data_IF_671521582666
#
_entry.id   IF_671521582666
#
_cell.length_a   1.000
_cell.length_b   1.000
_cell.length_c   1.000
_cell.angle_alpha   90.00
_cell.angle_beta   90.00
_cell.angle_gamma   90.00
#
_symmetry.space_group_name_H-M   'P 1'
#
loop_
_entity.id
_entity.type
_entity.pdbx_description
1 polymer ?
#
# COMPACT_ATOMS: atom_id res chain seq x y z
N UNK A 1 -9.41 12.22 8.78
CA UNK A 1 -10.67 12.04 7.52
C UNK A 1 -10.11 11.13 6.76
N UNK A 2 -10.08 9.78 6.27
CA UNK A 2 -9.53 8.60 6.05
C UNK A 2 -9.45 8.61 4.11
N UNK A 3 -10.85 9.32 3.85
CA UNK A 3 -11.04 9.20 2.38
C UNK A 3 -10.92 10.10 1.99
N UNK A 4 -9.85 10.37 0.82
CA UNK A 4 -9.66 11.63 -0.41
C UNK A 4 -10.61 12.11 -0.57
N UNK A 5 -10.97 13.79 -1.09
CA UNK A 5 -11.36 14.44 -1.85
C UNK A 5 -11.68 13.25 -3.19
N UNK A 6 -12.92 13.53 -4.04
CA UNK A 6 -12.94 13.40 -5.45
C UNK A 6 -11.96 14.01 -6.37
N UNK A 7 -11.75 13.27 -7.79
CA UNK A 7 -10.65 14.29 -8.56
C UNK A 7 -11.40 15.34 -8.94
N UNK A 8 -12.59 15.47 -9.24
CA UNK A 8 -13.68 16.25 -10.33
C UNK A 8 -13.08 17.83 -9.04
N UNK A 9 -13.56 17.05 -7.66
CA UNK A 9 -13.35 18.66 -6.60
C UNK A 9 -11.51 19.36 -6.74
N UNK A 10 -10.73 18.17 -6.73
CA UNK A 10 -9.53 18.31 -7.19
C UNK A 10 -9.34 20.01 -8.70
N UNK A 11 -9.51 19.04 -9.94
CA UNK A 11 -9.51 19.58 -10.81
C UNK A 11 -10.75 20.82 -10.65
N UNK A 12 -11.44 21.08 -10.12
CA UNK A 12 -12.23 22.56 -10.41
C UNK A 12 -11.35 23.39 -9.35
N UNK A 13 -10.63 23.21 -8.29
CA UNK A 13 -9.95 23.76 -7.28
C UNK A 13 -8.26 24.22 -7.90
N UNK A 14 -8.17 23.79 -8.79
CA UNK A 14 -6.70 23.81 -9.84
C UNK A 14 -7.49 24.66 -11.21
N UNK A 15 -7.99 24.50 -11.89
CA UNK A 15 -8.65 25.50 -12.83
C UNK A 15 -8.70 26.51 -12.48
N UNK A 16 -9.28 26.99 -11.33
CA UNK A 16 -9.42 28.44 -10.03
C UNK A 16 -8.11 28.92 -10.11
N UNK A 17 -7.07 27.45 -9.93
CA UNK A 17 -5.90 28.66 -9.29
C UNK A 17 -4.93 28.40 -10.71
N UNK A 18 -5.42 27.94 -11.37
CA UNK A 18 -4.88 28.00 -13.32
C UNK A 18 -5.48 29.60 -13.43
N UNK A 19 -6.90 29.93 -13.33
CA UNK A 19 -7.48 31.06 -13.80
C UNK A 19 -6.85 32.41 -12.58
N UNK A 20 -6.10 32.45 -11.84
CA UNK A 20 -5.43 33.60 -10.77
C UNK A 20 -6.10 33.63 -9.88
N UNK A 21 -6.95 32.93 -9.17
CA UNK A 21 -8.11 33.16 -7.84
C UNK A 21 -6.72 32.85 -6.87
N UNK A 22 -7.53 33.39 -5.64
CA UNK A 22 -6.72 33.47 -4.59
C UNK A 22 -6.95 32.01 -3.81
N UNK A 23 -5.98 31.13 -3.46
CA UNK A 23 -6.24 30.14 -2.89
C UNK A 23 -7.41 29.71 -0.94
N UNK A 24 -7.77 31.36 -0.94
CA UNK A 24 -8.38 31.66 0.52
C UNK A 24 -9.80 31.59 -0.59
N UNK A 25 -10.01 32.16 -1.79
CA UNK A 25 -11.31 32.16 -2.40
C UNK A 25 -11.96 30.74 -2.85
N UNK A 26 -10.70 30.42 -3.38
CA UNK A 26 -10.91 28.86 -4.28
C UNK A 26 -11.40 27.76 -3.08
N UNK A 27 -10.98 27.62 -1.36
CA UNK A 27 -11.23 27.05 -0.90
C UNK A 27 -12.60 27.33 0.08
N UNK A 28 -12.98 28.91 -0.08
CA UNK A 28 -14.60 29.32 0.33
C UNK A 28 -15.45 28.88 -0.66
N UNK A 29 -14.78 28.89 -1.65
CA UNK A 29 -15.93 28.39 -3.04
C UNK A 29 -16.56 27.12 -2.89
N UNK A 30 -15.12 26.10 -2.64
CA UNK A 30 -15.29 25.04 -3.05
C UNK A 30 -15.78 24.31 -1.28
N UNK A 31 -15.86 24.73 -0.35
CA UNK A 31 -16.28 24.50 1.52
C UNK A 31 -14.92 23.33 1.44
N UNK A 32 -13.49 23.26 1.20
CA UNK A 32 -12.19 22.64 1.75
C UNK A 32 -11.70 23.40 2.48
N UNK A 33 -10.92 23.09 3.03
CA UNK A 33 -9.53 23.49 3.78
C UNK A 33 -8.91 24.05 2.92
N UNK A 34 -8.03 25.41 2.69
CA UNK A 34 -7.10 25.88 2.12
C UNK A 34 -5.89 25.32 2.03
N UNK A 35 -5.50 24.80 2.88
CA UNK A 35 -4.46 23.55 2.82
C UNK A 35 -4.68 22.79 1.71
N UNK A 36 -5.92 22.20 1.82
CA UNK A 36 -5.65 21.13 0.39
C UNK A 36 -5.81 21.86 -1.12
N UNK A 37 -6.02 23.30 -1.35
CA UNK A 37 -5.60 23.79 -2.66
C UNK A 37 -4.36 23.83 -2.91
N UNK A 38 -2.93 23.68 -1.85
CA UNK A 38 -2.03 23.91 -1.64
C UNK A 38 -0.93 22.66 -2.35
N UNK A 39 -1.84 21.71 -1.30
CA UNK A 39 -1.19 20.39 -1.23
C UNK A 39 -1.40 19.45 -2.73
N UNK A 40 -2.85 19.88 -3.50
CA UNK A 40 -2.93 19.50 -4.73
C UNK A 40 -2.07 20.49 -6.00
N UNK A 41 -1.46 21.88 -5.52
CA UNK A 41 -0.79 22.57 -6.46
C UNK A 41 0.51 21.67 -6.32
N UNK A 42 1.23 21.54 -5.08
CA UNK A 42 2.45 20.85 -5.21
C UNK A 42 2.37 19.71 -5.96
N UNK A 43 1.40 18.39 -5.52
CA UNK A 43 1.03 17.04 -6.15
C UNK A 43 0.95 17.13 -7.47
N UNK A 44 0.15 18.54 -8.61
CA UNK A 44 0.59 18.13 -9.69
C UNK A 44 1.76 18.89 -10.27
N UNK A 45 2.33 19.58 -9.26
CA UNK A 45 4.23 19.54 -9.72
C UNK A 45 4.81 18.96 -9.72
N UNK A 46 4.08 18.14 -8.72
CA UNK A 46 5.46 16.80 -8.03
C UNK A 46 5.66 15.87 -8.93
N UNK A 47 4.29 15.32 -9.32
CA UNK A 47 3.82 13.91 -10.09
C UNK A 47 3.28 14.50 -11.32
N UNK A 48 2.39 15.41 -12.05
CA UNK A 48 1.94 16.09 -13.20
C UNK A 48 0.37 15.52 -12.93
N UNK A 49 -0.21 14.56 -11.51
CA UNK A 49 -1.37 14.20 -12.08
C UNK A 49 -2.07 14.60 -10.23
N UNK A 50 -3.22 14.06 -10.31
CA UNK A 50 -4.34 15.11 -9.50
C UNK A 50 -5.01 13.85 -8.64
N UNK A 51 -5.01 12.73 -8.83
CA UNK A 51 -4.95 11.36 -8.41
C UNK A 51 -4.57 11.35 -7.02
N UNK A 52 -5.09 10.92 -5.66
CA UNK A 52 -4.91 10.46 -4.60
C UNK A 52 -3.62 9.62 -4.52
N UNK A 53 -2.71 10.00 -3.63
CA UNK A 53 -1.81 8.33 -3.70
C UNK A 53 -2.65 7.36 -2.91
N UNK A 54 -2.42 6.43 -2.67
CA UNK A 54 -2.65 4.89 -2.31
C UNK A 54 -2.97 5.16 -0.90
N UNK A 55 -4.22 5.46 0.05
CA UNK A 55 -4.47 4.62 1.22
C UNK A 55 -4.76 3.59 1.57
N UNK A 56 -3.34 3.25 2.26
CA UNK A 56 -3.39 1.87 2.89
C UNK A 56 -2.82 1.53 2.03
N UNK A 57 -2.40 -0.08 2.70
CA UNK A 57 -1.11 -1.10 1.92
C UNK A 57 0.27 -0.46 1.48
N UNK A 58 0.51 -0.36 2.47
CA UNK A 58 2.23 0.22 2.35
C UNK A 58 3.20 -0.99 2.53
N UNK A 59 3.41 -2.18 2.65
CA UNK A 59 4.49 -3.28 3.08
C UNK A 59 3.77 -4.47 2.09
N UNK A 60 4.82 -4.56 1.11
CA UNK A 60 4.69 -6.15 0.68
C UNK A 60 5.01 -7.07 1.85
N UNK A 61 4.25 -8.15 1.76
CA UNK A 61 4.86 -9.40 3.04
C UNK A 61 6.51 -9.92 2.89
N UNK A 62 6.72 -10.24 3.88
CA UNK A 62 8.38 -10.61 3.81
C UNK A 62 8.38 -11.73 3.04
N UNK A 63 7.31 -12.65 2.82
CA UNK A 63 7.48 -13.53 2.41
C UNK A 63 6.85 -13.67 1.05
N UNK A 64 7.12 -12.72 0.08
CA UNK A 64 6.62 -12.56 -1.07
C UNK A 64 7.98 -12.62 -1.82
N UNK A 65 7.71 -12.79 -3.53
CA UNK A 65 8.31 -12.52 -4.57
C UNK A 65 9.28 -13.97 -4.13
N UNK A 66 10.76 -13.89 -4.73
CA UNK A 66 11.65 -15.10 -4.07
C UNK A 66 11.61 -15.62 -2.97
N UNK A 67 10.94 -15.25 -1.83
CA UNK A 67 10.90 -15.89 -0.56
C UNK A 67 9.68 -16.59 -0.46
N UNK A 68 8.63 -16.34 -1.52
CA UNK A 68 7.71 -17.31 -1.81
C UNK A 68 7.93 -18.45 -2.65
N UNK A 69 8.78 -18.39 -3.55
CA UNK A 69 9.00 -19.29 -4.29
C UNK A 69 10.08 -20.25 -3.97
N UNK A 70 10.85 -19.44 -3.14
CA UNK A 70 11.63 -20.83 -2.39
C UNK A 70 10.68 -21.75 -1.40
N UNK A 71 9.73 -20.85 -0.72
CA UNK A 71 8.64 -21.77 -0.08
C UNK A 71 8.17 -22.50 -0.18
N UNK A 72 7.48 -22.40 -1.71
CA UNK A 72 6.60 -22.85 -2.43
C UNK A 72 7.27 -24.58 -2.57
N UNK A 73 8.51 -24.51 -2.91
CA UNK A 73 9.67 -25.32 -3.38
C UNK A 73 9.73 -26.02 -2.61
N UNK A 74 10.33 -25.54 -1.42
CA UNK A 74 10.67 -26.17 0.19
C UNK A 74 9.10 -27.26 0.88
N UNK A 75 7.92 -26.79 0.65
CA UNK A 75 7.02 -27.50 1.07
C UNK A 75 6.93 -28.74 0.00
N UNK A 76 6.96 -28.66 -1.23
CA UNK A 76 6.74 -29.39 -2.28
C UNK A 76 7.26 -30.58 -2.05
N UNK A 77 8.77 -30.43 -1.62
CA UNK A 77 9.50 -31.40 -1.34
C UNK A 77 9.75 -32.37 -0.14
N UNK A 78 8.75 -32.41 0.98
CA UNK A 78 8.22 -33.04 1.91
C UNK A 78 7.68 -32.60 3.19
N UNK A 79 7.55 -33.52 3.70
CA UNK A 79 6.49 -33.20 5.33
C UNK A 79 7.70 -31.73 5.89
N UNK A 80 6.83 -30.77 6.49
CA UNK A 80 7.21 -29.51 7.32
C UNK A 80 6.43 -29.51 8.27
N UNK A 81 7.05 -28.36 8.96
CA UNK A 81 6.54 -27.80 10.15
C UNK A 81 6.70 -26.35 10.33
N UNK A 82 5.49 -25.63 10.86
CA UNK A 82 5.41 -24.16 11.05
C UNK A 82 7.14 -23.78 11.05
N UNK A 83 7.47 -24.68 12.21
CA UNK A 83 8.62 -23.97 13.25
C UNK A 83 10.02 -24.15 12.62
N UNK A 84 10.17 -25.04 11.89
CA UNK A 84 11.05 -25.76 10.77
C UNK A 84 11.15 -25.05 9.50
N UNK A 85 10.40 -24.52 8.90
CA UNK A 85 10.47 -23.67 8.01
C UNK A 85 10.76 -21.79 8.54
N UNK A 86 10.13 -22.08 9.63
CA UNK A 86 10.56 -20.59 10.07
C UNK A 86 12.57 -20.43 10.88
N UNK A 87 12.46 -21.54 11.23
CA UNK A 87 13.95 -21.52 11.19
C UNK A 87 14.87 -21.89 10.32
N UNK A 88 14.61 -22.51 8.86
CA UNK A 88 15.33 -22.39 7.83
C UNK A 88 15.28 -20.97 6.90
N UNK A 89 13.81 -20.13 7.17
CA UNK A 89 14.41 -19.10 6.71
C UNK A 89 15.02 -17.90 7.47
N UNK A 90 14.65 -18.16 8.83
CA UNK A 90 16.10 -17.51 9.63
C UNK A 90 17.66 -17.57 8.85
N UNK A 91 17.70 -18.99 8.80
CA UNK A 91 19.24 -19.52 8.79
C UNK A 91 19.23 -18.98 7.20
N UNK A 92 18.39 -18.64 6.21
CA UNK A 92 18.55 -17.59 5.03
C UNK A 92 18.93 -16.04 5.39
N UNK A 93 18.73 -15.77 6.58
CA UNK A 93 18.91 -14.41 6.87
C UNK A 93 17.27 -13.56 6.51
N UNK A 94 16.43 -14.03 6.51
CA UNK A 94 14.53 -13.59 6.16
C UNK A 94 14.13 -13.59 7.85
N UNK A 95 14.46 -12.27 8.09
CA UNK A 95 13.38 -12.54 9.38
C UNK A 95 11.94 -12.42 9.21
N UNK A 96 11.28 -13.28 10.19
CA UNK A 96 9.96 -13.82 9.96
C UNK A 96 9.38 -14.70 10.83
N UNK A 97 8.08 -14.49 11.58
CA UNK A 97 7.97 -15.33 12.46
C UNK A 97 6.67 -16.28 11.85
N UNK A 98 6.59 -17.51 13.28
CA UNK A 98 5.52 -18.92 12.68
C UNK A 98 4.38 -18.09 12.11
N UNK A 99 3.71 -17.05 12.57
CA UNK A 99 2.24 -16.38 11.88
C UNK A 99 2.19 -15.91 10.99
N UNK A 100 3.53 -15.42 10.26
CA UNK A 100 3.34 -15.02 8.94
C UNK A 100 3.74 -16.04 7.95
N UNK A 101 4.61 -17.18 8.60
CA UNK A 101 4.82 -18.94 7.32
C UNK A 101 3.79 -19.04 7.58
N UNK A 102 2.33 -19.59 8.92
CA UNK A 102 1.47 -19.88 9.15
C UNK A 102 0.40 -19.25 7.51
N UNK A 103 0.09 -17.86 7.64
CA UNK A 103 -0.31 -17.14 6.83
C UNK A 103 -0.29 -17.40 5.27
N UNK A 104 1.20 -17.83 4.96
CA UNK A 104 1.76 -17.90 4.10
C UNK A 104 0.84 -19.16 3.19
N UNK A 105 1.02 -20.05 4.14
CA UNK A 105 0.67 -21.70 3.72
C UNK A 105 -0.81 -21.78 3.55
N UNK A 106 -1.58 -21.24 4.68
CA UNK A 106 -2.67 -21.08 4.41
C UNK A 106 -3.59 -20.39 3.29
N UNK A 107 -2.87 -19.49 2.92
CA UNK A 107 -3.08 -18.63 1.55
C UNK A 107 -2.57 -19.75 0.10
N UNK A 108 -1.94 -20.18 0.57
CA UNK A 108 -1.26 -21.05 -0.46
C UNK A 108 -1.92 -22.76 -0.96
N UNK A 109 -3.37 -22.77 0.03
CA UNK A 109 -4.11 -23.81 0.21
C UNK A 109 -3.69 -25.20 0.92
N UNK A 110 -2.38 -25.11 1.24
CA UNK A 110 -1.41 -26.29 2.14
C UNK A 110 -2.11 -26.08 3.66
N UNK A 111 -3.18 -26.02 4.07
CA UNK A 111 -3.97 -26.63 5.01
C UNK A 111 -3.81 -28.14 5.51
N UNK A 112 -2.81 -28.59 6.38
CA UNK A 112 -3.05 -29.89 6.51
C UNK A 112 -3.95 -30.32 7.85
N UNK A 113 -5.36 -30.22 6.99
CA UNK A 113 -6.60 -30.71 7.75
C UNK A 113 -6.21 -31.94 8.68
N UNK A 114 -6.18 -32.16 9.67
CA UNK A 114 -6.36 -33.29 10.13
C UNK A 114 -7.56 -34.12 9.81
#
# INVERSE_FOLDING_TARGET
MTRPYSEDIRERALARADAGETVRSIAKALQISPSCVTKWKNLRRDTGGLAPGQIGGHKKRVLSDANADWLRKRIRSGPFTLRKLTQELAARGIKTDVRAVWTFVHAEGLSFKK
#
